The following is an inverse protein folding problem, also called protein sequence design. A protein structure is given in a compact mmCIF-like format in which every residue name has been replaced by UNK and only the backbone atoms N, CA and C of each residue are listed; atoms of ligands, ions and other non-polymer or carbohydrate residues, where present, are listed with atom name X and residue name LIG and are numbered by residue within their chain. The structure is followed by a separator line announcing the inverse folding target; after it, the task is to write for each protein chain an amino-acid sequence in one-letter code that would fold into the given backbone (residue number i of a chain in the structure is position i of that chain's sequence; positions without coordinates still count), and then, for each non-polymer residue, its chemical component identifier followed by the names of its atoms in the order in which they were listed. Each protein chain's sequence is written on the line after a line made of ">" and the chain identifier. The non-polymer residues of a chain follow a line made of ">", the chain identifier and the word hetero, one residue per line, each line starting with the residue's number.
data_IF_644000310806
#
_entry.id   IF_644000310806
#
_cell.length_a   1.000
_cell.length_b   1.000
_cell.length_c   1.000
_cell.angle_alpha   90.00
_cell.angle_beta   90.00
_cell.angle_gamma   90.00
#
_symmetry.space_group_name_H-M   'P 1'
#
loop_
_entity.id
_entity.type
_entity.pdbx_description
1 polymer ?
#
# COMPACT_ATOMS: atom_id res chain seq x y z
N UNK A 1 -21.83 11.25 19.64
CA UNK A 1 -22.01 10.52 19.09
C UNK A 1 -20.68 10.42 18.38
N UNK A 2 -19.80 9.21 18.10
CA UNK A 2 -18.74 8.94 17.48
C UNK A 2 -18.62 9.15 15.64
N UNK A 3 -18.59 10.63 15.31
CA UNK A 3 -18.88 10.23 14.01
C UNK A 3 -18.28 9.15 13.03
N UNK A 4 -18.76 8.46 12.47
CA UNK A 4 -18.37 7.40 11.31
C UNK A 4 -17.30 8.38 10.63
N UNK A 5 -16.02 7.84 10.45
CA UNK A 5 -14.71 8.33 9.89
C UNK A 5 -14.79 7.99 8.59
N UNK A 6 -14.67 8.77 7.87
CA UNK A 6 -14.60 8.70 5.93
C UNK A 6 -13.21 8.75 5.55
N UNK A 7 -14.10 8.17 4.65
CA UNK A 7 -12.50 7.62 3.71
C UNK A 7 -12.97 8.51 2.22
N UNK A 8 -11.58 9.63 1.60
CA UNK A 8 -11.75 9.71 0.04
C UNK A 8 -10.86 8.59 -0.63
N UNK A 9 -10.91 8.22 -1.39
CA UNK A 9 -9.74 6.75 -2.13
C UNK A 9 -9.73 7.35 -3.68
N UNK A 10 -8.05 8.06 -3.63
CA UNK A 10 -8.13 9.12 -4.94
C UNK A 10 -7.77 8.30 -5.86
N UNK A 11 -8.01 7.87 -7.13
CA UNK A 11 -7.86 6.70 -8.07
C UNK A 11 -9.03 5.90 -8.21
N UNK A 12 -8.07 5.25 -9.47
CA UNK A 12 -9.37 4.50 -10.03
C UNK A 12 -8.67 2.62 -10.07
N UNK A 13 -7.40 2.87 -9.57
CA UNK A 13 -6.44 1.12 -10.04
C UNK A 13 -7.85 0.02 -9.17
N UNK A 14 -7.44 -1.11 -9.35
CA UNK A 14 -8.09 -2.56 -8.75
C UNK A 14 -7.55 -1.86 -7.41
N UNK A 15 -6.68 -1.81 -7.25
CA UNK A 15 -5.93 -1.75 -5.69
C UNK A 15 -6.84 -0.99 -4.43
N UNK A 16 -6.75 0.18 -5.00
CA UNK A 16 -8.05 0.93 -4.32
C UNK A 16 -8.80 1.03 -4.59
N UNK A 17 -9.36 0.46 -5.14
CA UNK A 17 -10.83 -0.40 -5.51
C UNK A 17 -10.83 -1.27 -4.04
N UNK A 18 -10.17 -2.28 -4.41
CA UNK A 18 -10.17 -3.51 -3.56
C UNK A 18 -9.98 -2.68 -1.64
N UNK A 19 -9.46 -1.31 -1.85
CA UNK A 19 -9.16 -1.03 -0.54
C UNK A 19 -10.05 -0.35 -0.03
N UNK A 20 -10.93 0.11 -0.90
CA UNK A 20 -12.17 1.45 -0.35
C UNK A 20 -13.41 0.06 -0.32
N UNK A 21 -13.56 -1.43 -0.92
CA UNK A 21 -14.48 -2.07 -0.42
C UNK A 21 -14.48 -2.64 0.89
N UNK A 22 -13.06 -3.00 1.34
CA UNK A 22 -12.49 -3.61 2.63
C UNK A 22 -12.59 -2.50 3.27
N UNK A 23 -12.87 -0.97 3.58
CA UNK A 23 -12.88 -0.12 4.40
C UNK A 23 -14.49 -0.05 4.53
N UNK A 24 -15.16 -0.08 2.75
CA UNK A 24 -16.41 -0.36 3.17
C UNK A 24 -17.10 -1.32 4.59
N UNK A 25 -16.42 -2.75 4.20
CA UNK A 25 -17.26 -3.53 5.18
C UNK A 25 -16.62 -3.55 6.16
N UNK A 26 -15.42 -2.73 6.46
CA UNK A 26 -14.81 -2.29 8.42
C UNK A 26 -15.90 -1.75 8.65
N UNK A 27 -17.12 -1.15 8.07
CA UNK A 27 -18.41 0.00 8.51
C UNK A 27 -17.53 1.52 8.34
N UNK A 28 -16.67 1.51 7.67
CA UNK A 28 -16.02 3.28 7.36
C UNK A 28 -17.24 3.82 6.24
N UNK A 29 -17.02 5.40 6.15
CA UNK A 29 -17.81 6.18 4.75
C UNK A 29 -16.81 5.95 3.93
N UNK A 30 -16.58 5.15 2.63
CA UNK A 30 -15.71 5.70 1.78
C UNK A 30 -16.92 6.21 0.34
N UNK A 31 -15.82 7.26 -0.18
CA UNK A 31 -16.13 8.25 -1.25
C UNK A 31 -14.99 8.29 -2.06
N UNK A 32 -15.06 8.77 -3.19
CA UNK A 32 -14.39 9.42 -4.41
C UNK A 32 -13.68 10.64 -4.11
N UNK A 33 -13.03 11.41 -5.02
CA UNK A 33 -12.51 12.71 -4.88
C UNK A 33 -13.20 13.62 -4.66
N UNK A 34 -14.23 13.56 -4.99
CA UNK A 34 -15.31 14.59 -4.32
C UNK A 34 -15.89 14.65 -3.09
N UNK A 35 -15.51 13.67 -2.17
CA UNK A 35 -15.52 13.57 -0.80
C UNK A 35 -13.93 14.33 -0.12
N UNK A 36 -12.85 14.64 -0.60
CA UNK A 36 -11.83 14.74 0.27
C UNK A 36 -11.90 15.76 1.24
N UNK A 37 -13.44 17.37 0.74
CA UNK A 37 -13.15 18.04 1.62
C UNK A 37 -13.93 17.42 3.11
N UNK A 38 -14.53 16.43 3.27
CA UNK A 38 -15.14 15.79 4.05
C UNK A 38 -14.38 14.57 4.89
N UNK A 39 -13.72 13.88 4.09
CA UNK A 39 -12.88 12.64 4.37
C UNK A 39 -11.96 13.00 5.84
N UNK A 40 -11.49 12.28 6.85
CA UNK A 40 -10.96 11.93 7.79
C UNK A 40 -9.81 11.62 7.64
N UNK A 41 -9.41 11.15 6.30
CA UNK A 41 -8.32 10.13 5.73
C UNK A 41 -8.44 10.22 4.26
N UNK A 42 -7.71 10.44 3.35
CA UNK A 42 -7.37 10.54 1.90
C UNK A 42 -6.39 9.69 1.46
N UNK A 43 -6.76 8.21 1.02
CA UNK A 43 -6.15 7.59 0.42
C UNK A 43 -5.60 8.20 -1.33
N UNK A 44 -4.39 7.89 -1.17
CA UNK A 44 -3.61 8.14 -2.16
C UNK A 44 -3.48 7.22 -3.35
N UNK A 45 -2.85 7.61 -4.91
CA UNK A 45 -2.86 6.42 -5.91
C UNK A 45 -1.31 5.38 -5.31
N UNK A 46 -1.32 4.79 -5.63
CA UNK A 46 -0.02 3.66 -5.79
C UNK A 46 0.26 2.95 -7.21
N UNK A 47 1.19 3.46 -8.16
CA UNK A 47 2.37 4.92 -7.68
C UNK A 47 1.78 6.40 -7.72
N UNK A 48 1.91 7.04 -6.76
CA UNK A 48 1.75 8.55 -6.84
C UNK A 48 2.70 9.34 -8.19
N UNK A 49 1.92 9.56 -8.57
CA UNK A 49 2.27 10.27 -9.84
C UNK A 49 1.25 11.89 -10.00
N UNK A 50 2.10 13.19 -9.33
CA UNK A 50 2.00 14.54 -9.00
C UNK A 50 1.89 14.92 -10.53
N UNK A 51 2.22 14.59 -11.92
CA UNK A 51 1.81 15.21 -12.90
C UNK A 51 0.47 14.67 -13.59
N UNK A 52 -0.10 13.61 -13.27
CA UNK A 52 -1.62 13.37 -13.57
C UNK A 52 -2.50 13.20 -12.26
N UNK A 53 -1.78 13.29 -10.35
CA UNK A 53 -2.63 13.51 -9.92
C UNK A 53 -2.49 15.19 -8.98
N UNK A 54 -3.46 15.89 -9.32
CA UNK A 54 -3.51 17.62 -8.52
C UNK A 54 -3.49 17.20 -7.34
N UNK A 55 -2.25 16.67 -6.81
CA UNK A 55 -2.15 16.70 -5.36
C UNK A 55 -2.60 17.91 -4.49
N UNK A 56 -2.15 19.17 -5.09
CA UNK A 56 -1.99 20.49 -4.21
C UNK A 56 -3.27 21.38 -4.26
N UNK A 57 -4.06 20.43 -5.31
CA UNK A 57 -5.64 21.04 -5.63
C UNK A 57 -5.85 20.17 -4.26
N UNK A 58 -5.80 18.51 -4.54
CA UNK A 58 -6.60 17.96 -3.38
C UNK A 58 -6.56 18.23 -1.73
N UNK A 59 -5.02 18.42 -1.91
CA UNK A 59 -5.17 18.44 -0.37
C UNK A 59 -4.97 19.95 0.28
N UNK A 60 -4.87 21.03 -0.52
CA UNK A 60 -5.97 22.32 -0.16
C UNK A 60 -7.38 22.24 0.35
N UNK A 61 -8.03 20.68 -0.44
CA UNK A 61 -9.53 21.12 -0.86
C UNK A 61 -9.59 20.24 1.26
N UNK A 62 -8.62 19.67 1.47
CA UNK A 62 -8.98 18.68 2.56
C UNK A 62 -9.01 19.15 3.85
N UNK A 63 -9.90 18.98 4.89
CA UNK A 63 -10.55 19.55 5.59
C UNK A 63 -8.92 19.78 6.92
N UNK A 64 -9.20 20.70 7.71
CA UNK A 64 -8.38 20.65 8.64
C UNK A 64 -8.23 19.14 9.51
N UNK A 65 -6.94 18.90 9.80
CA UNK A 65 -6.71 17.36 10.59
C UNK A 65 -7.08 16.33 10.07
N UNK A 66 -7.53 16.05 8.64
CA UNK A 66 -7.32 15.30 7.68
C UNK A 66 -5.77 14.88 7.61
N UNK A 67 -5.84 13.19 7.23
CA UNK A 67 -4.72 12.72 6.95
C UNK A 67 -4.21 12.09 5.56
N UNK A 68 -3.70 12.15 4.90
CA UNK A 68 -3.22 11.81 3.36
C UNK A 68 -2.16 10.31 3.81
N UNK A 69 -2.82 9.42 3.17
CA UNK A 69 -2.42 8.07 3.15
C UNK A 69 -1.52 7.81 2.04
N UNK A 70 -0.34 7.55 1.20
CA UNK A 70 0.57 7.05 0.38
C UNK A 70 1.43 6.26 0.56
N UNK A 71 2.26 5.82 -0.60
CA UNK A 71 3.32 5.05 -0.62
C UNK A 71 4.33 5.33 -1.60
N UNK A 72 5.44 5.30 -1.28
CA UNK A 72 6.42 5.38 -2.02
C UNK A 72 6.60 6.86 -2.62
N UNK A 73 5.99 8.00 -1.72
CA UNK A 73 6.38 9.30 -1.59
C UNK A 73 7.54 9.90 -1.74
N UNK A 74 7.11 10.99 -3.03
CA UNK A 74 8.28 11.83 -3.53
C UNK A 74 8.67 13.11 -2.40
N UNK A 75 10.08 13.61 -2.42
CA UNK A 75 10.41 14.36 -2.06
C UNK A 75 9.14 15.72 -2.38
N UNK A 76 8.84 16.08 -3.51
CA UNK A 76 8.20 17.08 -4.16
C UNK A 76 6.17 16.62 -3.64
N UNK A 77 6.23 15.57 -3.34
CA UNK A 77 4.94 15.21 -2.41
C UNK A 77 4.39 14.86 -1.07
N UNK A 78 5.68 15.62 -0.24
CA UNK A 78 6.25 16.05 0.82
C UNK A 78 5.97 17.29 1.41
N UNK A 79 6.56 17.71 -0.04
CA UNK A 79 6.66 19.13 0.01
C UNK A 79 5.04 19.85 -0.59
N UNK A 80 4.58 19.76 -1.19
CA UNK A 80 3.12 20.14 -1.43
C UNK A 80 2.09 19.38 -0.04
N UNK A 81 2.53 18.66 0.66
CA UNK A 81 1.32 18.10 1.52
C UNK A 81 1.79 19.37 3.11
N UNK A 82 3.10 19.67 3.16
CA UNK A 82 3.31 20.56 4.09
C UNK A 82 2.96 22.09 3.76
N UNK A 83 3.24 22.51 2.61
CA UNK A 83 2.34 23.44 1.66
C UNK A 83 1.21 23.72 2.05
N UNK A 84 -0.04 22.80 2.17
CA UNK A 84 -0.77 22.59 2.57
C UNK A 84 -1.67 22.63 3.55
N UNK A 85 -0.57 22.15 4.64
CA UNK A 85 -0.56 21.74 6.00
C UNK A 85 -1.73 20.35 6.34
N UNK A 86 -1.06 19.59 5.28
CA UNK A 86 -2.14 18.39 5.69
C UNK A 86 -0.18 17.28 6.21
N UNK A 87 -1.30 16.57 7.15
CA UNK A 87 -0.20 15.53 7.46
C UNK A 87 0.13 14.46 6.25
N UNK A 88 0.91 14.11 6.01
CA UNK A 88 1.26 13.06 4.62
C UNK A 88 1.89 11.58 5.14
N UNK A 89 1.59 10.56 5.46
CA UNK A 89 1.99 9.47 5.76
C UNK A 89 2.35 8.34 4.90
N UNK A 90 3.92 7.92 4.62
CA UNK A 90 3.84 6.53 3.88
C UNK A 90 4.13 5.43 4.36
N UNK A 91 3.08 4.77 3.98
CA UNK A 91 2.50 3.28 4.58
C UNK A 91 3.51 2.22 4.14
N UNK A 92 4.18 2.66 3.15
CA UNK A 92 5.23 1.51 2.64
C UNK A 92 6.73 1.79 3.42
N UNK A 93 6.52 2.71 4.23
CA UNK A 93 7.82 2.86 5.09
C UNK A 93 7.47 2.13 6.36
N UNK A 94 6.28 1.38 6.59
CA UNK A 94 5.82 0.93 7.83
C UNK A 94 6.41 -0.79 7.37
N UNK A 95 7.11 -1.14 8.81
CA UNK A 95 7.86 -2.91 8.66
C UNK A 95 6.25 -3.86 8.74
N UNK A 96 5.54 -3.50 9.39
CA UNK A 96 4.22 -4.45 9.41
C UNK A 96 3.84 -4.76 7.62
N UNK A 97 3.49 -3.03 6.89
CA UNK A 97 3.51 -3.84 5.85
C UNK A 97 4.56 -4.39 4.96
N UNK A 98 5.61 -4.07 4.91
CA UNK A 98 6.57 -5.19 4.14
C UNK A 98 6.20 -6.49 4.38
N UNK A 99 6.51 -6.76 5.78
CA UNK A 99 6.59 -8.10 6.21
C UNK A 99 4.67 -8.82 5.73
N UNK A 100 3.75 -8.40 5.99
CA UNK A 100 2.57 -8.42 5.33
C UNK A 100 2.62 -8.83 3.94
N UNK A 101 3.49 -8.06 3.33
CA UNK A 101 3.54 -8.20 2.01
C UNK A 101 4.54 -9.31 1.07
N UNK A 102 5.54 -9.32 2.13
CA UNK A 102 6.21 -10.61 1.62
C UNK A 102 5.63 -12.21 1.50
N UNK A 103 4.33 -12.72 2.36
CA UNK A 103 3.72 -13.37 2.39
C UNK A 103 3.47 -13.68 0.78
N UNK A 104 2.52 -13.02 0.62
CA UNK A 104 1.30 -12.47 -1.20
C UNK A 104 2.74 -12.60 -2.25
N UNK A 105 3.78 -12.19 -2.08
CA UNK A 105 5.29 -11.97 -2.79
C UNK A 105 5.73 -12.85 -3.01
N UNK A 106 6.31 -14.38 -2.05
CA UNK A 106 6.33 -15.35 -1.94
C UNK A 106 5.21 -15.92 -2.92
N UNK A 107 4.27 -16.18 -2.56
CA UNK A 107 3.58 -16.81 -3.07
C UNK A 107 2.97 -16.41 -4.64
N UNK A 108 2.89 -15.36 -5.25
CA UNK A 108 3.39 -15.06 -6.11
C UNK A 108 4.45 -15.61 -7.33
N UNK A 109 5.78 -15.26 -6.52
CA UNK A 109 6.90 -16.32 -6.99
C UNK A 109 6.63 -17.03 -7.62
N UNK A 110 6.32 -18.11 -6.41
CA UNK A 110 6.01 -19.51 -6.86
C UNK A 110 4.91 -20.02 -7.67
N UNK A 111 3.84 -19.02 -7.71
CA UNK A 111 3.26 -19.45 -8.50
C UNK A 111 3.48 -19.34 -10.44
N UNK A 112 4.33 -18.29 -10.53
CA UNK A 112 5.04 -18.06 -11.42
C UNK A 112 5.81 -19.25 -11.70
N UNK A 113 7.13 -19.43 -11.37
CA UNK A 113 7.66 -20.70 -11.01
C UNK A 113 7.09 -21.97 -11.29
N UNK A 114 6.19 -22.21 -10.86
CA UNK A 114 5.17 -23.39 -11.17
C UNK A 114 4.46 -22.91 -12.90
N UNK A 115 4.58 -22.31 -13.19
CA UNK A 115 3.48 -21.90 -14.06
C UNK A 115 4.77 -22.03 -15.35
N UNK A 116 5.80 -21.67 -15.29
CA UNK A 116 6.31 -21.41 -16.42
C UNK A 116 7.75 -22.59 -16.60
N UNK A 117 7.68 -23.62 -15.56
CA UNK A 117 8.63 -24.99 -15.52
C UNK A 117 7.76 -26.00 -15.76
N UNK A 118 8.32 -27.44 -16.66
CA UNK A 118 8.12 -28.28 -17.10
C UNK A 118 8.07 -29.61 -16.16
N UNK A 119 8.71 -28.99 -14.73
CA UNK A 119 9.15 -29.69 -13.69
C UNK A 119 8.84 -29.49 -12.59
N UNK A 120 8.55 -30.23 -11.85
CA UNK A 120 8.55 -29.86 -10.17
C UNK A 120 9.63 -29.04 -9.67
N UNK A 121 8.81 -28.01 -8.75
CA UNK A 121 10.18 -27.45 -7.69
C UNK A 121 10.82 -27.93 -6.33
N UNK A 122 9.80 -29.60 -6.42
CA UNK A 122 10.72 -30.01 -5.28
C UNK A 122 12.14 -30.62 -5.69
N UNK A 123 13.11 -30.63 -4.98
CA UNK A 123 14.07 -30.42 -4.80
C UNK A 123 14.99 -29.44 -5.87
N UNK A 124 14.55 -28.35 -6.05
CA UNK A 124 14.79 -27.69 -6.80
C UNK A 124 15.74 -26.41 -6.23
N UNK A 125 17.22 -26.50 -7.07
CA UNK A 125 17.68 -25.18 -6.51
C UNK A 125 17.47 -23.52 -7.27
N UNK A 126 17.02 -22.87 -6.23
CA UNK A 126 16.77 -21.12 -6.54
C UNK A 126 17.49 -20.38 -6.03
N UNK A 127 18.15 -19.69 -6.88
CA UNK A 127 19.26 -18.17 -6.16
C UNK A 127 17.90 -17.33 -6.51
N UNK A 128 18.23 -16.45 -5.07
CA UNK A 128 17.06 -14.78 -4.92
C UNK A 128 18.62 -14.03 -5.27
N UNK A 129 18.02 -13.25 -5.96
CA UNK A 129 18.98 -12.14 -6.34
C UNK A 129 18.62 -10.57 -5.51
N UNK A 130 19.18 -10.50 -4.23
CA UNK A 130 18.32 -9.49 -3.64
C UNK A 130 17.71 -9.77 -2.42
N UNK A 131 17.60 -8.64 -1.15
CA UNK A 131 17.13 -8.48 -0.24
C UNK A 131 15.37 -7.68 -0.33
N UNK A 132 14.84 -8.54 -0.60
CA UNK A 132 13.58 -8.18 -0.98
C UNK A 132 12.29 -8.60 0.14
N UNK A 133 11.15 -8.33 -0.10
CA UNK A 133 9.99 -8.96 0.83
C UNK A 133 9.89 -10.32 0.54
N UNK A 134 10.28 -11.38 -0.37
CA UNK A 134 10.69 -12.55 -1.10
C UNK A 134 12.23 -13.36 0.13
N UNK A 135 13.08 -12.50 -0.02
CA UNK A 135 14.30 -12.97 0.88
C UNK A 135 13.91 -13.05 2.59
N UNK A 136 13.09 -12.50 2.60
CA UNK A 136 12.90 -12.61 4.50
C UNK A 136 12.06 -13.70 4.60
N UNK A 137 10.78 -14.14 3.98
CA UNK A 137 10.19 -15.46 4.01
C UNK A 137 11.11 -16.65 3.76
N UNK A 138 11.91 -16.54 2.65
CA UNK A 138 13.02 -18.20 2.68
C UNK A 138 14.06 -17.95 3.81
N UNK A 139 14.54 -17.06 4.32
CA UNK A 139 15.48 -16.91 5.38
C UNK A 139 14.52 -17.01 6.83
N UNK A 140 13.31 -16.94 7.05
CA UNK A 140 12.52 -17.70 7.95
C UNK A 140 12.11 -19.22 7.97
N UNK A 141 11.95 -19.51 6.61
CA UNK A 141 11.65 -21.06 6.33
C UNK A 141 12.65 -21.86 6.45
N UNK A 142 14.30 -21.33 6.50
CA UNK A 142 15.67 -21.73 6.68
C UNK A 142 16.23 -21.53 8.19
N UNK A 143 15.44 -20.88 9.28
CA UNK A 143 15.30 -20.63 10.23
C UNK A 143 14.77 -21.81 11.04
N UNK A 144 13.18 -22.21 11.05
CA UNK A 144 12.65 -23.25 11.20
C UNK A 144 13.34 -24.30 11.14
N UNK A 145 14.25 -24.49 10.16
CA UNK A 145 14.56 -26.21 10.72
C UNK A 145 16.05 -26.57 11.25
N UNK A 146 16.53 -25.48 11.90
CA UNK A 146 17.76 -24.98 12.79
C UNK A 146 17.37 -25.78 14.31
N UNK A 147 15.87 -26.35 14.51
CA UNK A 147 15.55 -26.32 16.18
C UNK A 147 14.40 -26.96 16.04
N UNK A 148 14.95 -28.45 14.71
CA UNK A 148 14.15 -29.86 15.61
C UNK A 148 14.96 -30.53 15.48
#
# INVERSE_FOLDING_TARGET
>A
MDGQRRFAVIGTDARLAAAGRALASAGFAVGGPEQTALADYILLPLPLDESRTPLAELLRAAKPGALALGGKLSAQARQIAAEAGVELVDYFAREELILCNAIPTAEGCIGILMAERTRTLWNSAILLAGFGPVSYTHLRAHETRRHL
#
